data_IF_520412792284
#
_entry.id   IF_520412792284
#
_cell.length_a   1.000
_cell.length_b   1.000
_cell.length_c   1.000
_cell.angle_alpha   90.00
_cell.angle_beta   90.00
_cell.angle_gamma   90.00
#
_symmetry.space_group_name_H-M   'P 1'
#
loop_
_entity.id
_entity.type
_entity.pdbx_description
1 polymer ?
#
# COMPACT_ATOMS: atom_id res chain seq x y z
N UNK A 1 10.19 27.91 -35.68
CA UNK A 1 11.06 27.29 -36.63
C UNK A 1 10.28 27.20 -37.90
N UNK A 2 8.82 27.36 -37.97
CA UNK A 2 8.42 27.37 -39.32
C UNK A 2 9.01 28.65 -40.29
N UNK A 3 9.30 29.87 -40.09
CA UNK A 3 9.94 30.56 -40.88
C UNK A 3 11.83 29.98 -40.97
N UNK A 4 12.36 29.54 -40.80
CA UNK A 4 13.63 29.26 -40.10
C UNK A 4 14.15 27.40 -40.84
N UNK A 5 13.31 26.42 -40.65
CA UNK A 5 13.46 25.55 -41.08
C UNK A 5 12.53 24.62 -42.50
N UNK A 6 13.30 23.63 -42.91
CA UNK A 6 12.07 23.32 -44.38
C UNK A 6 10.53 22.54 -43.58
N UNK A 7 9.87 23.50 -44.22
CA UNK A 7 8.22 22.91 -43.80
C UNK A 7 8.30 21.36 -44.05
N UNK A 8 8.89 20.84 -45.15
CA UNK A 8 8.71 19.37 -45.09
C UNK A 8 9.21 18.45 -43.92
N UNK A 9 10.25 19.07 -43.65
CA UNK A 9 11.21 18.01 -42.48
C UNK A 9 10.04 18.59 -41.10
N UNK A 10 9.43 19.77 -41.04
CA UNK A 10 8.64 20.25 -39.77
C UNK A 10 7.67 19.05 -39.75
N UNK A 11 7.08 19.23 -40.68
CA UNK A 11 5.64 17.91 -41.25
C UNK A 11 5.83 17.18 -40.81
N UNK A 12 7.01 16.07 -41.13
CA UNK A 12 7.54 14.85 -40.87
C UNK A 12 7.55 14.76 -39.81
N UNK A 13 8.40 15.63 -39.13
CA UNK A 13 9.09 15.22 -37.49
C UNK A 13 7.26 15.51 -36.81
N UNK A 14 6.46 16.24 -37.03
CA UNK A 14 5.52 16.76 -35.99
C UNK A 14 4.71 15.33 -36.37
N UNK A 15 4.60 14.88 -37.54
CA UNK A 15 4.01 13.78 -37.81
C UNK A 15 4.22 12.55 -37.29
N UNK A 16 5.48 12.27 -36.76
CA UNK A 16 6.18 11.08 -36.42
C UNK A 16 5.61 11.30 -34.77
N UNK A 17 5.86 12.40 -34.25
CA UNK A 17 5.63 12.80 -32.86
C UNK A 17 4.20 12.23 -32.60
N UNK A 18 3.04 13.11 -33.50
CA UNK A 18 1.71 12.48 -33.29
C UNK A 18 1.75 10.74 -33.68
N UNK A 19 2.14 9.97 -34.40
CA UNK A 19 1.98 8.95 -34.87
C UNK A 19 2.56 8.05 -33.46
N UNK A 20 4.22 8.33 -32.55
CA UNK A 20 4.50 7.70 -31.59
C UNK A 20 3.55 7.85 -30.56
N UNK A 21 2.80 9.06 -30.12
CA UNK A 21 1.89 9.30 -28.94
C UNK A 21 0.69 9.12 -29.15
N UNK A 22 0.05 8.65 -30.31
CA UNK A 22 -1.07 7.49 -30.43
C UNK A 22 -0.90 5.98 -30.75
N UNK A 23 0.28 5.57 -30.78
CA UNK A 23 0.94 4.36 -30.78
C UNK A 23 0.97 3.95 -28.85
N UNK A 24 1.38 4.92 -28.66
CA UNK A 24 1.62 4.54 -27.32
C UNK A 24 0.50 5.07 -26.03
N UNK A 25 -0.60 5.86 -26.61
CA UNK A 25 -1.65 5.45 -26.41
C UNK A 25 -2.81 4.71 -26.27
N UNK A 26 -2.68 3.90 -27.68
CA UNK A 26 -3.26 2.75 -27.92
C UNK A 26 -2.71 1.88 -26.70
N UNK A 27 -1.54 1.32 -26.66
CA UNK A 27 -0.98 0.65 -25.84
C UNK A 27 -1.34 0.60 -24.64
N UNK A 28 -1.39 2.03 -24.27
CA UNK A 28 -1.87 2.10 -22.96
C UNK A 28 -3.45 1.76 -22.51
N UNK A 29 -4.24 2.13 -23.01
CA UNK A 29 -5.56 1.76 -23.63
C UNK A 29 -5.96 0.41 -23.32
N UNK A 30 -4.73 -0.61 -24.36
CA UNK A 30 -4.63 -1.91 -24.50
C UNK A 30 -4.12 -2.98 -23.30
N UNK A 31 -3.24 -2.47 -22.80
CA UNK A 31 -2.66 -3.05 -21.21
C UNK A 31 -3.91 -2.43 -20.37
N UNK A 32 -4.40 -1.77 -20.08
CA UNK A 32 -5.62 -1.11 -19.22
C UNK A 32 -6.79 -2.50 -19.43
N UNK A 33 -7.36 -2.51 -20.35
CA UNK A 33 -7.95 -3.36 -20.90
C UNK A 33 -7.93 -4.24 -20.60
N UNK A 34 -6.46 -5.34 -20.80
CA UNK A 34 -6.06 -6.76 -20.98
C UNK A 34 -5.93 -6.87 -19.32
N UNK A 35 -5.67 -6.39 -18.54
CA UNK A 35 -5.28 -6.53 -17.26
C UNK A 35 -4.08 -7.41 -17.19
N UNK A 36 -3.27 -7.60 -17.51
CA UNK A 36 -2.42 -8.66 -17.85
C UNK A 36 -2.31 -9.37 -16.52
N UNK A 37 -2.17 -10.41 -16.86
CA UNK A 37 -1.09 -11.45 -15.63
C UNK A 37 0.67 -10.86 -15.48
N UNK A 38 0.96 -11.78 -14.51
CA UNK A 38 2.14 -11.13 -14.05
C UNK A 38 2.97 -12.09 -14.70
N UNK A 39 2.72 -13.10 -15.45
CA UNK A 39 3.74 -13.56 -16.31
C UNK A 39 4.04 -12.73 -17.45
N UNK A 40 2.70 -11.98 -18.45
CA UNK A 40 3.07 -11.23 -18.76
C UNK A 40 3.66 -10.27 -19.14
N UNK A 41 3.76 -9.15 -17.70
CA UNK A 41 4.28 -8.16 -17.36
C UNK A 41 5.48 -7.51 -18.48
N UNK A 42 6.51 -8.62 -18.83
CA UNK A 42 8.09 -8.26 -19.23
C UNK A 42 7.60 -8.00 -20.73
N UNK A 43 7.05 -8.67 -21.48
CA UNK A 43 6.50 -9.00 -22.62
C UNK A 43 5.84 -7.17 -22.80
N UNK A 44 4.88 -6.87 -22.09
CA UNK A 44 4.22 -4.99 -22.09
C UNK A 44 4.90 -4.46 -21.75
N UNK A 45 6.39 -4.77 -20.66
CA UNK A 45 7.15 -3.42 -20.59
C UNK A 45 8.22 -3.43 -21.71
N UNK A 46 8.92 -4.51 -22.47
CA UNK A 46 9.63 -4.32 -23.54
C UNK A 46 8.54 -3.18 -24.53
N UNK A 47 7.42 -3.88 -24.91
CA UNK A 47 6.61 -2.43 -26.32
C UNK A 47 6.65 -1.15 -25.02
N UNK A 48 6.30 -0.99 -24.22
CA UNK A 48 6.60 0.17 -23.52
C UNK A 48 8.02 0.58 -23.67
N UNK A 49 9.10 -0.03 -23.16
CA UNK A 49 10.35 0.33 -23.36
C UNK A 49 10.92 0.84 -24.69
N UNK A 50 10.13 0.35 -25.91
CA UNK A 50 10.84 0.39 -27.53
C UNK A 50 9.61 1.67 -27.69
N UNK A 51 8.56 2.00 -27.58
CA UNK A 51 7.75 3.47 -27.30
C UNK A 51 8.31 4.54 -26.73
N UNK A 52 8.75 3.96 -25.56
CA UNK A 52 9.72 5.16 -25.11
C UNK A 52 11.37 5.57 -25.75
N UNK A 53 11.85 4.81 -26.48
CA UNK A 53 12.97 4.84 -27.16
C UNK A 53 12.88 5.63 -28.40
N UNK A 54 11.49 4.92 -28.83
CA UNK A 54 11.12 5.88 -30.46
C UNK A 54 10.88 6.89 -30.04
N UNK A 55 10.22 7.59 -28.99
CA UNK A 55 9.99 8.75 -28.92
C UNK A 55 11.56 10.03 -28.43
N UNK A 56 12.30 9.02 -27.56
CA UNK A 56 13.53 9.67 -27.34
C UNK A 56 14.02 10.25 -28.45
N UNK A 57 14.50 9.06 -29.70
CA UNK A 57 14.95 9.12 -31.28
C UNK A 57 14.18 10.25 -31.67
N UNK A 58 13.16 10.11 -31.40
CA UNK A 58 12.09 11.20 -32.23
C UNK A 58 12.50 12.96 -31.46
N UNK A 59 12.48 12.80 -31.08
CA UNK A 59 13.27 13.98 -29.78
C UNK A 59 14.58 14.43 -30.16
N UNK A 60 15.02 13.44 -29.82
CA UNK A 60 16.96 13.91 -30.80
C UNK A 60 16.84 14.33 -31.64
N UNK A 61 15.71 13.62 -32.68
CA UNK A 61 16.59 14.13 -34.68
C UNK A 61 16.01 15.62 -34.75
N UNK A 62 15.24 16.16 -33.48
CA UNK A 62 15.09 17.54 -34.14
C UNK A 62 16.09 18.57 -33.79
N UNK A 63 17.53 18.10 -32.32
CA UNK A 63 18.63 18.82 -32.41
C UNK A 63 19.85 18.43 -33.44
N UNK A 64 19.04 17.42 -34.67
CA UNK A 64 19.96 16.95 -35.48
C UNK A 64 19.25 17.79 -36.96
N UNK A 65 18.44 17.74 -37.20
CA UNK A 65 17.47 17.98 -38.68
C UNK A 65 16.83 19.46 -38.59
N UNK A 66 16.61 19.77 -37.29
CA UNK A 66 15.43 21.09 -37.29
C UNK A 66 16.49 21.74 -36.37
N UNK A 67 17.47 21.70 -36.38
CA UNK A 67 18.44 22.88 -35.55
C UNK A 67 18.13 23.88 -36.13
N UNK A 68 18.15 25.16 -36.30
CA UNK A 68 17.95 26.24 -36.76
C UNK A 68 19.85 26.64 -36.67
N UNK A 69 20.55 26.72 -37.52
CA UNK A 69 22.48 27.02 -37.57
C UNK A 69 22.73 28.41 -37.78
N UNK A 70 21.62 29.28 -38.46
CA UNK A 70 21.15 31.10 -38.31
C UNK A 70 20.75 31.16 -37.60
N UNK A 71 19.75 31.31 -36.95
CA UNK A 71 19.54 31.64 -36.02
C UNK A 71 19.58 31.74 -34.67
N UNK A 72 20.33 32.44 -33.99
CA UNK A 72 20.60 31.41 -32.54
C UNK A 72 18.98 31.99 -31.33
N UNK A 73 18.67 32.69 -31.60
CA UNK A 73 16.96 33.19 -31.06
C UNK A 73 16.55 31.59 -30.83
N UNK A 74 16.14 30.78 -31.74
CA UNK A 74 15.46 29.88 -32.32
C UNK A 74 16.53 28.64 -31.53
N UNK A 75 17.99 28.77 -32.01
CA UNK A 75 18.33 27.64 -31.62
C UNK A 75 18.20 27.35 -29.93
N UNK A 76 18.49 28.44 -29.06
CA UNK A 76 17.87 28.67 -27.85
C UNK A 76 16.39 28.08 -27.52
N UNK A 77 15.89 28.48 -28.12
CA UNK A 77 14.28 28.05 -28.10
C UNK A 77 14.11 26.36 -28.05
N UNK A 78 15.47 25.71 -29.12
CA UNK A 78 15.25 24.27 -29.08
C UNK A 78 16.29 23.57 -27.78
N UNK A 79 17.34 24.36 -27.41
CA UNK A 79 18.04 23.79 -26.27
C UNK A 79 16.79 23.43 -24.86
N UNK A 80 16.16 24.73 -24.77
CA UNK A 80 15.26 24.77 -23.51
C UNK A 80 13.90 24.00 -24.19
N UNK A 81 13.51 23.79 -25.51
CA UNK A 81 12.59 23.04 -25.31
C UNK A 81 13.10 21.47 -25.12
N UNK A 82 13.85 20.34 -25.41
CA UNK A 82 14.73 19.55 -25.08
C UNK A 82 14.87 19.29 -23.65
N UNK A 83 15.51 20.41 -23.01
CA UNK A 83 15.89 20.26 -21.56
C UNK A 83 14.82 20.57 -21.09
N UNK A 84 13.50 20.97 -21.30
CA UNK A 84 12.08 21.17 -20.71
C UNK A 84 11.61 19.98 -20.73
N UNK A 85 11.64 18.88 -22.21
CA UNK A 85 10.55 17.29 -22.05
C UNK A 85 11.38 16.41 -21.29
N UNK A 86 12.83 16.33 -21.79
CA UNK A 86 12.94 15.55 -20.62
C UNK A 86 13.44 16.24 -19.11
N UNK A 87 13.48 16.96 -18.48
CA UNK A 87 13.08 17.29 -17.14
C UNK A 87 11.90 16.67 -16.69
N UNK A 88 10.32 17.31 -17.64
CA UNK A 88 9.08 16.48 -17.22
C UNK A 88 8.93 14.88 -17.51
N UNK A 89 10.27 14.50 -18.61
CA UNK A 89 10.23 13.14 -18.54
C UNK A 89 10.30 12.40 -17.19
N UNK A 90 11.49 12.70 -17.26
CA UNK A 90 12.13 12.25 -15.54
C UNK A 90 11.61 11.49 -14.33
N UNK A 91 10.66 12.50 -13.77
CA UNK A 91 9.49 11.96 -12.83
C UNK A 91 8.93 10.85 -13.14
N UNK A 92 8.30 11.05 -14.80
CA UNK A 92 7.43 9.94 -15.14
C UNK A 92 8.05 9.09 -15.25
N UNK A 93 8.79 8.63 -15.84
CA UNK A 93 9.96 7.55 -15.87
C UNK A 93 10.92 7.26 -14.95
N UNK A 94 10.83 7.59 -13.67
CA UNK A 94 11.67 7.57 -12.56
C UNK A 94 11.81 6.39 -11.94
N UNK A 95 10.65 5.44 -12.52
CA UNK A 95 9.82 4.02 -11.60
C UNK A 95 10.84 3.13 -12.47
N UNK A 96 11.60 3.28 -13.86
CA UNK A 96 11.96 2.31 -14.35
C UNK A 96 13.85 3.27 -15.32
N UNK A 97 14.35 2.85 -14.57
CA UNK A 97 15.89 3.68 -14.99
C UNK A 97 16.17 3.12 -16.45
N UNK A 98 15.71 1.94 -16.91
CA UNK A 98 16.12 2.06 -18.18
C UNK A 98 15.34 2.39 -19.44
N UNK A 99 13.61 2.75 -18.72
CA UNK A 99 12.76 3.17 -19.71
C UNK A 99 13.29 5.20 -19.63
N UNK A 100 14.38 5.68 -18.37
CA UNK A 100 14.61 6.91 -18.21
C UNK A 100 15.71 7.37 -19.34
N UNK A 101 16.19 6.27 -19.40
CA UNK A 101 18.17 6.11 -19.94
C UNK A 101 17.59 6.57 -21.26
N UNK A 102 16.79 5.43 -21.80
CA UNK A 102 15.57 4.89 -23.24
C UNK A 102 15.59 6.26 -24.00
N UNK A 103 15.03 7.09 -23.17
CA UNK A 103 14.36 8.05 -23.52
C UNK A 103 15.56 9.48 -23.73
N UNK A 104 15.82 9.95 -22.51
CA UNK A 104 16.75 11.04 -22.29
C UNK A 104 18.49 10.70 -22.81
N UNK A 105 19.28 9.95 -23.41
CA UNK A 105 20.51 9.68 -23.60
C UNK A 105 19.85 9.74 -25.26
N UNK A 106 18.54 9.29 -26.15
CA UNK A 106 18.82 9.64 -27.31
C UNK A 106 18.15 11.12 -27.80
N UNK A 107 17.57 11.61 -26.59
CA UNK A 107 16.79 13.03 -27.05
C UNK A 107 17.88 14.23 -26.51
N UNK A 108 19.07 13.91 -25.68
CA UNK A 108 19.85 15.14 -25.42
C UNK A 108 21.40 14.64 -25.88
N UNK A 109 21.87 13.59 -26.12
CA UNK A 109 23.18 13.18 -26.60
C UNK A 109 23.30 13.98 -27.87
N UNK A 110 22.62 14.02 -29.15
CA UNK A 110 22.67 14.75 -30.23
C UNK A 110 22.51 15.73 -30.24
N UNK A 111 22.02 16.71 -29.29
CA UNK A 111 22.01 17.79 -28.98
C UNK A 111 23.92 18.56 -28.36
N UNK A 112 24.06 17.60 -27.24
CA UNK A 112 25.62 17.72 -26.70
C UNK A 112 26.53 17.94 -27.25
N UNK A 113 26.65 16.76 -28.53
CA UNK A 113 27.64 16.39 -29.28
C UNK A 113 27.35 17.46 -30.39
N UNK A 114 26.02 17.96 -31.17
CA UNK A 114 26.03 19.36 -31.93
C UNK A 114 26.50 20.50 -31.01
N UNK A 115 26.37 20.95 -29.85
CA UNK A 115 26.70 22.04 -28.86
C UNK A 115 28.48 22.42 -28.20
N UNK A 116 28.87 20.94 -29.17
CA UNK A 116 30.28 20.86 -28.79
C UNK A 116 31.08 20.63 -30.27
N UNK A 117 30.29 20.11 -31.20
CA UNK A 117 30.78 20.73 -32.59
C UNK A 117 30.53 21.92 -33.26
N UNK A 118 29.58 23.03 -32.53
CA UNK A 118 29.63 24.70 -32.86
C UNK A 118 30.43 25.01 -33.08
N UNK A 119 30.52 26.08 -34.26
CA UNK A 119 31.32 27.41 -34.04
C UNK A 119 31.14 28.65 -33.35
N UNK A 120 30.01 28.59 -32.79
CA UNK A 120 29.80 29.72 -31.91
C UNK A 120 30.50 29.65 -30.58
N UNK A 121 31.03 30.55 -30.13
CA UNK A 121 31.94 30.75 -28.81
C UNK A 121 31.40 30.42 -27.73
N UNK A 122 29.96 30.74 -27.53
CA UNK A 122 28.94 30.06 -26.24
C UNK A 122 28.60 28.41 -26.67
N UNK A 123 28.67 28.02 -27.78
CA UNK A 123 28.67 26.59 -27.70
C UNK A 123 28.99 25.67 -26.70
N UNK A 124 30.32 25.53 -26.43
CA UNK A 124 30.71 24.48 -25.74
C UNK A 124 30.53 24.56 -24.40
N UNK A 125 30.02 26.13 -23.99
CA UNK A 125 29.81 26.13 -23.01
C UNK A 125 28.31 25.57 -22.27
N UNK A 126 27.24 26.10 -23.43
CA UNK A 126 26.20 25.36 -23.23
C UNK A 126 25.88 23.93 -23.51
N UNK A 127 26.80 23.30 -24.17
CA UNK A 127 27.04 21.94 -24.34
C UNK A 127 27.77 21.30 -23.00
N UNK A 128 28.50 22.01 -21.98
CA UNK A 128 29.12 21.79 -20.20
C UNK A 128 27.82 21.39 -19.85
N UNK A 129 26.79 22.65 -19.80
CA UNK A 129 25.71 22.77 -19.07
C UNK A 129 24.49 21.47 -19.52
N UNK A 130 24.53 21.16 -20.28
CA UNK A 130 23.60 20.27 -20.93
C UNK A 130 24.28 18.97 -20.38
N UNK A 131 25.73 18.64 -20.94
CA UNK A 131 26.01 17.03 -19.91
C UNK A 131 25.94 17.04 -18.29
N UNK A 132 26.34 18.50 -17.60
CA UNK A 132 26.01 18.50 -15.90
C UNK A 132 24.56 18.35 -15.90
N UNK A 133 23.67 18.96 -16.71
CA UNK A 133 22.22 18.53 -16.31
C UNK A 133 21.49 16.97 -17.00
N UNK A 134 21.83 16.55 -17.95
CA UNK A 134 22.20 14.84 -18.19
C UNK A 134 22.68 14.49 -16.86
N UNK A 135 23.73 14.41 -16.33
CA UNK A 135 24.26 13.60 -15.62
C UNK A 135 23.32 13.90 -14.18
N UNK A 136 23.40 15.03 -14.05
CA UNK A 136 22.15 14.74 -12.90
C UNK A 136 20.74 14.55 -12.94
N UNK A 137 20.08 14.46 -13.72
CA UNK A 137 18.70 13.89 -14.21
C UNK A 137 19.21 12.25 -14.13
N UNK A 138 20.18 11.90 -14.45
CA UNK A 138 20.63 10.51 -14.51
C UNK A 138 21.30 10.22 -13.07
N UNK A 139 21.17 10.81 -12.11
CA UNK A 139 21.49 10.97 -10.38
C UNK A 139 20.25 10.87 -9.90
N UNK A 140 19.02 11.93 -10.22
CA UNK A 140 17.96 11.93 -9.61
C UNK A 140 17.32 11.07 -9.67
N UNK A 141 17.21 10.78 -10.88
CA UNK A 141 16.64 9.15 -11.43
C UNK A 141 16.78 8.02 -10.77
N UNK A 142 18.44 8.30 -10.57
CA UNK A 142 18.89 7.14 -9.56
C UNK A 142 18.09 6.80 -7.89
N UNK A 143 18.36 7.88 -7.81
CA UNK A 143 17.77 8.56 -6.42
C UNK A 143 16.37 8.10 -5.79
N UNK A 144 15.62 8.73 -7.30
CA UNK A 144 14.08 8.34 -7.14
C UNK A 144 13.54 6.59 -7.12
N UNK A 145 14.26 5.91 -8.10
CA UNK A 145 14.59 4.72 -7.97
C UNK A 145 14.59 3.90 -6.70
N UNK A 146 15.69 4.38 -6.02
CA UNK A 146 15.49 3.44 -4.49
C UNK A 146 14.80 3.94 -3.67
N UNK A 147 14.28 4.98 -3.91
CA UNK A 147 12.89 5.68 -3.36
C UNK A 147 11.37 4.53 -3.31
N UNK A 148 11.16 4.72 -4.46
CA UNK A 148 10.21 3.65 -4.90
C UNK A 148 10.02 2.29 -4.35
N UNK A 149 11.39 1.73 -4.40
CA UNK A 149 11.50 0.11 -4.30
C UNK A 149 11.25 0.15 -3.15
N UNK A 150 12.16 0.91 -2.22
CA UNK A 150 11.46 1.22 -0.29
C UNK A 150 10.26 1.35 -0.01
N UNK A 151 9.49 2.50 -1.10
CA UNK A 151 8.24 2.68 -0.54
C UNK A 151 7.02 1.54 -1.15
N UNK A 152 7.49 0.61 -1.66
CA UNK A 152 6.64 -0.53 -2.21
C UNK A 152 6.91 -1.35 -1.44
N UNK A 153 7.83 -1.45 -1.33
CA UNK A 153 8.31 -2.77 0.64
C UNK A 153 7.50 -2.36 1.89
N UNK A 154 7.87 -0.73 2.19
CA UNK A 154 7.15 -0.36 2.89
C UNK A 154 5.37 -0.36 3.05
N UNK A 155 4.68 -0.03 1.82
CA UNK A 155 3.70 -0.27 1.61
C UNK A 155 3.04 -1.92 1.71
N UNK A 156 3.74 -3.14 1.16
CA UNK A 156 3.56 -4.25 1.73
C UNK A 156 4.00 -4.68 2.94
N UNK A 157 4.68 -4.47 3.36
CA UNK A 157 4.55 -4.38 5.22
C UNK A 157 3.28 -3.89 6.16
N UNK A 158 2.76 -2.74 5.65
CA UNK A 158 1.84 -1.94 6.32
C UNK A 158 0.90 -2.65 6.30
N UNK A 159 0.27 -2.90 4.77
CA UNK A 159 -0.61 -3.74 4.17
C UNK A 159 -0.41 -5.77 5.22
N UNK A 160 0.30 -5.95 5.82
CA UNK A 160 0.70 -7.55 6.35
C UNK A 160 0.19 -6.62 7.93
N UNK A 161 0.92 -5.65 8.17
CA UNK A 161 0.84 -5.48 9.88
C UNK A 161 -0.70 -5.05 10.18
N UNK A 162 -1.70 -4.13 9.34
CA UNK A 162 -2.88 -4.26 9.06
C UNK A 162 -3.67 -5.45 9.58
N UNK A 163 -3.54 -6.60 8.36
CA UNK A 163 -3.75 -7.92 8.59
C UNK A 163 -3.30 -8.14 9.90
N UNK A 164 -2.47 -8.36 10.67
CA UNK A 164 -2.27 -9.21 11.88
C UNK A 164 -2.70 -8.29 12.93
N UNK A 165 -3.19 -7.19 12.84
CA UNK A 165 -3.49 -5.87 13.97
C UNK A 165 -5.09 -6.72 13.92
N UNK A 166 -5.45 -6.73 12.49
CA UNK A 166 -7.09 -7.41 12.42
C UNK A 166 -7.22 -8.22 13.32
N UNK A 167 -6.73 -9.47 12.89
CA UNK A 167 -6.29 -11.01 13.88
C UNK A 167 -6.31 -10.62 15.10
N UNK A 168 -5.45 -9.87 15.39
CA UNK A 168 -5.21 -9.91 16.82
C UNK A 168 -6.48 -9.13 17.66
N UNK A 169 -7.00 -8.14 17.21
CA UNK A 169 -8.24 -7.47 17.63
C UNK A 169 -9.51 -8.68 17.82
N UNK A 170 -9.11 -9.33 16.77
CA UNK A 170 -10.78 -10.12 16.54
C UNK A 170 -9.95 -10.88 17.50
N UNK A 171 -9.15 -11.61 17.76
CA UNK A 171 -8.94 -12.91 18.84
C UNK A 171 -8.85 -12.32 20.20
N UNK A 172 -8.88 -10.91 20.77
CA UNK A 172 -9.15 -9.75 21.63
C UNK A 172 -10.59 -9.77 21.85
N UNK A 173 -11.05 -9.60 21.38
CA UNK A 173 -12.56 -9.85 21.56
C UNK A 173 -13.04 -11.11 21.68
N UNK A 174 -12.59 -12.11 20.88
CA UNK A 174 -13.00 -13.60 21.19
C UNK A 174 -12.85 -13.75 22.84
N UNK A 175 -11.56 -13.67 22.94
CA UNK A 175 -11.42 -13.42 24.60
C UNK A 175 -11.94 -13.01 25.38
N UNK A 176 -12.23 -12.01 25.02
CA UNK A 176 -12.92 -10.94 25.85
C UNK A 176 -14.42 -11.28 25.86
N UNK A 177 -15.12 -11.75 25.12
CA UNK A 177 -16.06 -12.63 25.13
C UNK A 177 -16.08 -13.97 25.94
N UNK A 178 -15.40 -14.81 25.46
CA UNK A 178 -14.79 -15.95 26.49
C UNK A 178 -15.06 -15.25 27.90
N UNK A 179 -13.92 -14.34 28.63
CA UNK A 179 -14.14 -13.72 30.19
C UNK A 179 -15.64 -13.52 30.36
N UNK A 180 -16.07 -12.43 30.02
CA UNK A 180 -17.18 -12.23 30.16
C UNK A 180 -18.73 -13.58 29.86
N UNK A 181 -18.62 -14.54 29.35
CA UNK A 181 -19.06 -15.56 29.38
C UNK A 181 -18.95 -16.91 30.51
N UNK A 182 -17.88 -16.56 30.91
CA UNK A 182 -17.14 -17.23 32.29
C UNK A 182 -17.26 -16.52 33.34
N UNK A 183 -17.56 -15.07 33.68
CA UNK A 183 -18.25 -14.18 34.65
C UNK A 183 -19.64 -14.42 34.57
N UNK A 184 -20.54 -14.57 33.59
CA UNK A 184 -21.25 -14.50 33.40
C UNK A 184 -22.13 -16.31 34.41
N UNK A 185 -21.50 -17.31 33.95
CA UNK A 185 -21.48 -18.50 34.28
C UNK A 185 -21.39 -18.51 35.92
N UNK A 186 -19.82 -17.70 36.39
CA UNK A 186 -20.06 -17.75 37.89
C UNK A 186 -20.92 -17.07 38.03
N UNK A 187 -21.69 -15.97 38.37
CA UNK A 187 -22.70 -14.74 38.95
C UNK A 187 -24.18 -15.85 38.57
N UNK A 188 -23.94 -17.02 37.70
CA UNK A 188 -25.39 -17.10 37.49
C UNK A 188 -25.28 -18.32 38.72
N UNK A 189 -24.44 -19.53 38.71
CA UNK A 189 -23.99 -20.17 40.03
C UNK A 189 -23.86 -19.79 41.26
N UNK A 190 -23.46 -18.71 41.44
CA UNK A 190 -23.22 -18.03 42.83
C UNK A 190 -24.64 -17.29 43.71
N UNK A 191 -25.33 -17.12 42.52
CA UNK A 191 -26.71 -16.91 42.56
C UNK A 191 -27.73 -18.14 43.01
N UNK A 192 -27.34 -19.13 42.74
CA UNK A 192 -28.32 -20.36 42.99
C UNK A 192 -27.82 -21.58 44.20
N UNK A 193 -25.98 -21.97 43.82
CA UNK A 193 -25.48 -22.43 44.72
C UNK A 193 -24.34 -22.18 45.87
N UNK A 194 -24.17 -22.71 46.95
CA UNK A 194 -23.28 -22.51 48.10
C UNK A 194 -21.68 -22.81 47.10
N UNK A 195 -21.35 -21.84 47.25
CA UNK A 195 -19.75 -22.21 46.73
C UNK A 195 -18.88 -22.77 47.09
N UNK A 196 -18.76 -23.15 48.11
CA UNK A 196 -18.40 -24.01 49.32
C UNK A 196 -18.87 -25.56 48.99
N UNK A 197 -19.69 -25.71 49.27
CA UNK A 197 -20.78 -27.41 49.01
C UNK A 197 -21.33 -27.33 47.67
N UNK A 198 -21.68 -26.44 46.58
CA UNK A 198 -22.36 -26.74 45.29
C UNK A 198 -24.11 -26.84 45.79
N UNK A 199 -23.94 -27.20 46.56
CA UNK A 199 -25.80 -27.43 47.16
C UNK A 199 -26.10 -26.15 46.43
N UNK A 200 -27.76 -26.01 46.51
CA UNK A 200 -28.74 -24.93 46.73
C UNK A 200 -28.22 -23.90 47.75
N UNK A 201 -28.25 -22.54 47.22
CA UNK A 201 -28.23 -21.53 48.74
C UNK A 201 -29.18 -21.53 49.07
N UNK A 202 -29.03 -21.19 50.19
CA UNK A 202 -30.38 -20.37 51.14
C UNK A 202 -31.38 -19.49 50.71
N UNK A 203 -30.68 -18.69 49.54
CA UNK A 203 -31.79 -18.17 48.71
C UNK A 203 -32.65 -18.12 47.56
N UNK A 204 -32.07 -19.59 47.00
CA UNK A 204 -32.57 -20.11 45.97
C UNK A 204 -33.69 -21.42 46.87
N UNK A 205 -33.04 -22.00 47.59
CA UNK A 205 -33.72 -22.82 48.83
C UNK A 205 -35.22 -22.61 48.97
N UNK A 206 -35.36 -20.85 49.44
CA UNK A 206 -35.88 -20.14 49.74
C UNK A 206 -37.97 -19.94 48.79
N UNK A 207 -36.68 -19.15 48.01
CA UNK A 207 -37.62 -19.48 45.85
C UNK A 207 -38.27 -20.35 45.64
N UNK A 208 -37.71 -21.69 45.99
CA UNK A 208 -38.46 -22.71 45.66
C UNK A 208 -39.39 -23.11 46.41
N UNK A 209 -39.18 -23.14 47.72
CA UNK A 209 -40.00 -23.28 48.90
C UNK A 209 -41.26 -22.62 48.52
N UNK A 210 -40.96 -20.89 48.28
CA UNK A 210 -42.11 -20.46 48.05
C UNK A 210 -42.82 -20.87 46.91
N UNK A 211 -42.41 -21.50 45.76
CA UNK A 211 -42.78 -21.92 44.92
C UNK A 211 -43.62 -23.22 45.01
N UNK A 212 -43.10 -24.33 45.59
CA UNK A 212 -43.90 -25.56 45.86
C UNK A 212 -45.00 -25.43 46.62
N UNK A 213 -45.27 -24.13 48.06
CA UNK A 213 -45.94 -24.00 48.77
C UNK A 213 -47.13 -23.55 47.85
N UNK A 214 -46.92 -22.32 46.66
CA UNK A 214 -47.93 -22.11 45.98
C UNK A 214 -48.82 -23.34 45.42
N UNK A 215 -48.34 -24.50 44.87
CA UNK A 215 -48.66 -25.63 43.95
C UNK A 215 -49.15 -26.31 44.77
N UNK A 216 -49.00 -26.82 45.77
CA UNK A 216 -49.78 -27.69 47.25
C UNK A 216 -50.71 -26.46 47.28
N UNK A 217 -51.10 -25.75 47.46
CA UNK A 217 -52.54 -24.79 47.71
C UNK A 217 -53.31 -24.74 46.38
N UNK A 218 -52.98 -25.24 45.15
CA UNK A 218 -54.33 -25.53 43.98
C UNK A 218 -53.77 -26.51 43.09
N UNK A 219 -52.78 -27.70 43.46
CA UNK A 219 -53.07 -28.44 42.99
C UNK A 219 -53.19 -30.06 44.56
N UNK A 220 -53.25 -29.67 45.68
CA UNK A 220 -53.70 -30.55 46.14
C UNK A 220 -51.78 -31.73 46.50
N UNK A 221 -50.68 -31.09 45.94
CA UNK A 221 -50.05 -32.39 46.18
C UNK A 221 -48.90 -31.74 47.59
N UNK A 222 -48.58 -33.23 48.10
CA UNK A 222 -47.64 -33.29 49.72
C UNK A 222 -46.45 -33.32 49.36
N UNK A 223 -45.54 -32.57 50.36
CA UNK A 223 -43.93 -32.14 50.37
C UNK A 223 -43.65 -32.46 51.33
N UNK A 224 -41.99 -32.87 51.58
CA UNK A 224 -41.36 -32.82 52.82
C UNK A 224 -40.28 -32.14 53.01
N UNK A 225 -40.02 -31.48 54.02
CA UNK A 225 -38.77 -30.87 54.30
C UNK A 225 -37.83 -31.43 55.66
N UNK A 226 -37.08 -31.53 55.35
CA UNK A 226 -35.86 -32.35 56.19
C UNK A 226 -35.10 -31.11 56.54
N UNK A 227 -34.50 -30.91 57.49
CA UNK A 227 -33.54 -29.95 57.90
C UNK A 227 -32.48 -31.05 59.08
N UNK A 228 -31.07 -30.81 58.85
CA UNK A 228 -29.57 -31.19 59.28
C UNK A 228 -29.24 -30.37 59.24
N UNK A 229 -27.72 -30.40 60.63
CA UNK A 229 -27.28 -29.89 61.12
C UNK A 229 -25.99 -30.47 61.43
N UNK A 230 -24.43 -30.37 61.28
CA UNK A 230 -23.30 -31.13 61.81
C UNK A 230 -22.88 -30.69 62.82
N UNK A 231 -23.08 -32.06 64.03
CA UNK A 231 -23.11 -31.86 65.55
C UNK A 231 -21.43 -31.67 65.92
N UNK A 232 -21.85 -30.76 66.70
CA UNK A 232 -20.23 -30.33 67.41
C UNK A 232 -18.90 -29.62 66.08
N UNK A 233 -18.95 -29.64 65.21
CA UNK A 233 -18.51 -28.97 63.93
C UNK A 233 -17.38 -27.72 64.37
N UNK A 234 -17.70 -26.81 65.15
CA UNK A 234 -16.55 -26.18 66.05
C UNK A 234 -15.51 -26.95 66.57
N UNK A 235 -15.31 -27.68 67.47
CA UNK A 235 -14.72 -28.33 67.59
C UNK A 235 -13.37 -29.23 66.84
N UNK A 236 -14.25 -29.57 65.03
CA UNK A 236 -13.07 -29.75 64.26
C UNK A 236 -12.29 -28.41 63.70
N UNK A 237 -13.08 -27.02 63.80
CA UNK A 237 -12.51 -25.90 62.82
C UNK A 237 -11.29 -25.79 64.25
N UNK A 238 -11.64 -25.84 65.11
CA UNK A 238 -10.99 -25.05 66.19
C UNK A 238 -9.66 -26.18 66.49
N UNK A 239 -9.73 -27.50 66.53
CA UNK A 239 -8.81 -28.29 66.29
C UNK A 239 -7.56 -28.98 65.19
N UNK A 240 -8.32 -28.63 64.10
CA UNK A 240 -7.44 -28.78 62.89
C UNK A 240 -7.90 -27.66 61.79
N UNK A 241 -8.57 -26.26 62.03
CA UNK A 241 -8.30 -25.29 61.23
C UNK A 241 -9.71 -25.72 60.26
N UNK A 242 -9.87 -23.85 59.92
CA UNK A 242 -11.46 -24.07 58.96
C UNK A 242 -11.08 -24.98 57.65
N UNK A 243 -10.25 -25.07 57.25
CA UNK A 243 -9.73 -25.57 55.88
C UNK A 243 -10.09 -27.11 55.69
N UNK A 244 -9.92 -27.77 56.63
CA UNK A 244 -10.48 -29.38 57.08
C UNK A 244 -11.59 -29.56 57.82
N UNK A 245 -12.80 -28.52 58.28
CA UNK A 245 -13.78 -28.41 58.15
C UNK A 245 -14.40 -28.20 56.98
N UNK A 246 -13.92 -27.82 55.91
CA UNK A 246 -14.49 -27.02 54.28
C UNK A 246 -14.36 -28.24 53.50
N UNK A 247 -13.11 -29.40 54.01
CA UNK A 247 -13.28 -30.52 53.18
C UNK A 247 -13.84 -31.34 53.56
#
# INVERSE_FOLDING_TARGET
LWPVVEHALLLLWLSAHISISILRWLLAIHYTAASPAKEQAAEWQRYFLLGVCCAGLIWGSASVFLFPANSPNHQFLMILLLLGVTAIAAPALAVNRVAFLGFALPALVPLIVRLFSGSEPLSPALGGMCLLYLLLLIRLTQLREREYQQNASILSQNIDLQKRLKAAESKQQQLQDKVLAQEQRLRDFAETADILTGLANRKHLEKRLQTVLYKTQTLHTEHTLCFMDLDRFKIINNSYGHSAGDA
#
